data_IF_190977830122
#
_entry.id   IF_190977830122
#
_cell.length_a   1.000
_cell.length_b   1.000
_cell.length_c   1.000
_cell.angle_alpha   90.00
_cell.angle_beta   90.00
_cell.angle_gamma   90.00
#
_symmetry.space_group_name_H-M   'P 1'
#
loop_
_entity.id
_entity.type
_entity.pdbx_description
1 polymer ?
#
# COMPACT_ATOMS: atom_id res chain seq x y z
N UNK A 1 81.46 -8.82 -1.04
CA UNK A 1 80.13 -8.27 -0.98
C UNK A 1 79.57 -7.56 -1.81
N UNK A 2 78.46 -8.45 -2.36
CA UNK A 2 77.29 -8.05 -3.26
C UNK A 2 76.23 -7.64 -2.52
N UNK A 3 76.03 -6.09 -3.05
CA UNK A 3 75.00 -5.14 -2.80
C UNK A 3 73.63 -5.14 -3.67
N UNK A 4 72.63 -6.09 -3.64
CA UNK A 4 71.52 -6.06 -4.52
C UNK A 4 70.87 -5.08 -4.23
N UNK A 5 70.57 -4.03 -4.78
CA UNK A 5 69.68 -2.75 -5.28
C UNK A 5 68.49 -3.32 -5.68
N UNK A 6 67.24 -3.49 -4.52
CA UNK A 6 65.96 -4.06 -5.69
C UNK A 6 65.53 -2.42 -6.31
N UNK A 7 64.80 -2.46 -7.43
CA UNK A 7 64.19 -1.03 -7.97
C UNK A 7 62.59 -1.44 -7.74
N UNK A 8 62.31 -0.36 -7.28
CA UNK A 8 60.54 -0.56 -6.91
C UNK A 8 60.06 -0.78 -8.81
N UNK A 9 59.42 -1.48 -8.37
CA UNK A 9 58.21 -1.29 -10.05
C UNK A 9 57.05 -0.60 -9.87
N UNK A 10 56.90 0.17 -10.54
CA UNK A 10 55.72 1.39 -10.50
C UNK A 10 54.81 1.04 -11.38
N UNK A 11 54.65 -0.70 -11.47
CA UNK A 11 53.09 -1.12 -11.64
C UNK A 11 52.87 -1.46 -13.66
N UNK A 12 52.26 -2.27 -14.02
CA UNK A 12 51.61 -2.14 -15.41
C UNK A 12 51.15 -0.95 -15.89
N UNK A 13 51.27 -0.75 -17.47
CA UNK A 13 50.04 0.51 -17.09
C UNK A 13 48.45 -0.19 -17.03
N UNK A 14 48.22 -0.83 -17.28
CA UNK A 14 47.17 -1.41 -16.91
C UNK A 14 46.76 -1.40 -15.08
N UNK A 15 47.92 -1.52 -14.10
CA UNK A 15 47.36 -1.34 -12.88
C UNK A 15 47.27 0.46 -13.09
N UNK A 16 47.84 0.80 -13.38
CA UNK A 16 47.94 2.32 -13.21
C UNK A 16 45.89 3.27 -13.91
N UNK A 17 45.91 2.26 -15.24
CA UNK A 17 44.61 2.53 -15.71
C UNK A 17 42.96 2.03 -14.45
N UNK A 18 43.47 0.97 -14.03
CA UNK A 18 42.46 0.07 -12.84
C UNK A 18 42.63 1.54 -11.37
N UNK A 19 43.67 1.89 -10.98
CA UNK A 19 44.13 2.77 -10.05
C UNK A 19 43.00 4.44 -10.10
N UNK A 20 43.42 4.71 -11.57
CA UNK A 20 42.17 6.13 -12.10
C UNK A 20 41.18 5.69 -12.21
N UNK A 21 40.33 4.46 -12.38
CA UNK A 21 38.97 4.14 -12.64
C UNK A 21 38.31 3.76 -10.64
N UNK A 22 39.45 3.30 -10.14
CA UNK A 22 39.27 3.07 -8.68
C UNK A 22 37.93 3.39 -7.94
N UNK A 23 37.77 5.01 -7.95
CA UNK A 23 37.14 5.14 -7.37
C UNK A 23 35.37 5.33 -7.92
N UNK A 24 35.53 5.26 -9.50
CA UNK A 24 34.34 5.17 -10.41
C UNK A 24 33.76 3.60 -10.12
N UNK A 25 34.45 2.76 -9.88
CA UNK A 25 34.39 1.47 -9.66
C UNK A 25 33.81 1.57 -8.26
N UNK A 26 33.91 1.89 -7.31
CA UNK A 26 33.79 1.44 -6.32
C UNK A 26 32.56 2.60 -5.69
N UNK A 27 32.17 3.48 -6.81
CA UNK A 27 30.97 4.42 -6.53
C UNK A 27 29.40 3.33 -7.28
N UNK A 28 30.02 3.24 -8.78
CA UNK A 28 29.13 1.94 -9.18
C UNK A 28 28.40 0.26 -8.28
N UNK A 29 29.64 0.27 -7.60
CA UNK A 29 29.40 -0.88 -6.72
C UNK A 29 28.52 -0.41 -5.44
N UNK A 30 28.91 0.60 -4.92
CA UNK A 30 27.90 1.20 -4.01
C UNK A 30 26.66 1.35 -4.39
N UNK A 31 26.64 2.36 -5.32
CA UNK A 31 25.07 1.77 -6.29
C UNK A 31 24.24 1.14 -6.47
N UNK A 32 24.97 0.22 -6.93
CA UNK A 32 24.52 -1.35 -7.16
C UNK A 32 24.38 -1.96 -5.82
N UNK A 33 24.77 -2.39 -4.84
CA UNK A 33 24.57 -2.39 -3.74
C UNK A 33 22.93 -1.80 -3.21
N UNK A 34 23.23 -0.58 -3.11
CA UNK A 34 21.87 0.17 -2.76
C UNK A 34 20.57 -0.05 -3.70
N UNK A 35 20.85 -0.35 -5.14
CA UNK A 35 19.71 -0.77 -5.96
C UNK A 35 19.04 -2.06 -5.41
N UNK A 36 20.15 -2.76 -5.24
CA UNK A 36 19.66 -4.41 -4.57
C UNK A 36 18.98 -4.38 -3.09
N UNK A 37 19.60 -3.58 -2.32
CA UNK A 37 19.07 -3.00 -1.06
C UNK A 37 17.35 -2.88 -1.17
N UNK A 38 17.41 -2.16 -1.97
CA UNK A 38 15.74 -1.25 -2.80
C UNK A 38 14.62 -2.24 -3.26
N UNK A 39 15.68 -3.20 -4.26
CA UNK A 39 14.80 -4.12 -5.11
C UNK A 39 14.37 -5.03 -3.84
N UNK A 40 15.31 -5.43 -2.96
CA UNK A 40 14.86 -6.44 -2.12
C UNK A 40 13.55 -6.37 -0.63
N UNK A 41 13.85 -5.00 -0.36
CA UNK A 41 12.65 -4.63 0.45
C UNK A 41 11.08 -4.26 -0.52
N UNK A 42 11.33 -3.61 -1.84
CA UNK A 42 10.22 -3.81 -2.49
C UNK A 42 9.51 -5.16 -2.44
N UNK A 43 10.64 -6.14 -3.01
CA UNK A 43 10.09 -7.94 -3.43
C UNK A 43 9.39 -8.02 -2.43
N UNK A 44 9.78 -7.45 -0.97
CA UNK A 44 9.45 -8.34 -0.05
C UNK A 44 7.92 -7.94 1.13
N UNK A 45 7.19 -6.58 0.57
CA UNK A 45 6.54 -5.87 1.06
C UNK A 45 5.39 -5.82 0.38
N UNK A 46 4.89 -6.55 -0.52
CA UNK A 46 3.54 -6.48 -0.79
C UNK A 46 2.79 -7.22 -0.10
N UNK A 47 2.83 -7.54 1.00
CA UNK A 47 2.01 -8.12 1.96
C UNK A 47 1.70 -7.43 3.34
N UNK A 48 3.02 -6.72 3.69
CA UNK A 48 2.64 -5.48 4.79
C UNK A 48 2.26 -4.09 4.33
N UNK A 49 2.80 -3.87 3.16
CA UNK A 49 2.24 -2.23 2.72
C UNK A 49 0.84 -2.78 2.64
N UNK A 50 0.42 -3.64 2.08
CA UNK A 50 -1.19 -3.74 1.93
C UNK A 50 -2.09 -4.31 3.57
N UNK A 51 -0.95 -4.77 3.85
CA UNK A 51 -2.01 -4.79 5.58
C UNK A 51 -1.80 -3.33 6.11
N UNK A 52 -0.74 -2.65 5.82
CA UNK A 52 -1.16 -1.39 6.78
C UNK A 52 -1.41 -0.38 5.55
N UNK A 53 -1.98 -0.41 4.44
CA UNK A 53 -2.77 0.01 3.67
C UNK A 53 -3.99 0.79 4.55
N UNK A 54 -4.51 1.92 4.74
CA UNK A 54 -5.15 2.47 5.08
C UNK A 54 -6.30 2.60 4.86
N UNK A 55 -6.89 2.21 3.38
CA UNK A 55 -8.01 1.94 2.83
C UNK A 55 -8.89 0.04 3.62
N UNK A 56 -7.54 -0.14 3.86
CA UNK A 56 -8.10 -1.87 4.60
C UNK A 56 -9.13 -1.83 5.98
N UNK A 57 -8.44 -0.61 6.59
CA UNK A 57 -8.62 -0.22 8.37
C UNK A 57 -9.84 0.80 8.12
N UNK A 58 -10.04 1.13 7.04
CA UNK A 58 -11.37 2.74 6.95
C UNK A 58 -12.93 1.73 6.48
N UNK A 59 -12.40 0.62 5.49
CA UNK A 59 -13.47 0.15 5.13
C UNK A 59 -14.31 -0.75 6.00
N UNK A 60 -13.66 -1.25 7.20
CA UNK A 60 -13.94 -2.57 7.97
C UNK A 60 -14.92 -1.69 8.81
N UNK A 61 -15.17 -0.31 9.51
CA UNK A 61 -15.21 0.51 10.53
C UNK A 61 -16.81 0.43 9.45
N UNK A 62 -17.22 1.13 8.61
CA UNK A 62 -17.95 1.09 7.57
C UNK A 62 -18.87 0.03 7.63
N UNK A 63 -18.32 -1.14 7.22
CA UNK A 63 -19.21 -2.04 6.97
C UNK A 63 -19.38 -2.93 7.93
N UNK A 64 -19.05 -2.50 9.26
CA UNK A 64 -19.72 -3.37 10.84
C UNK A 64 -21.03 -2.29 11.06
N UNK A 65 -20.86 -0.92 10.50
CA UNK A 65 -22.19 -0.39 11.35
C UNK A 65 -23.21 -0.42 10.27
N UNK A 66 -23.06 -0.37 8.90
CA UNK A 66 -24.27 -0.99 8.11
C UNK A 66 -24.50 -2.63 8.35
N UNK A 67 -24.07 -4.01 8.80
CA UNK A 67 -24.28 -5.11 9.45
C UNK A 67 -24.83 -4.67 10.58
N UNK A 68 -24.44 -3.93 11.64
CA UNK A 68 -24.91 -4.07 13.37
C UNK A 68 -26.41 -2.70 13.05
N UNK A 69 -26.65 -1.57 11.71
CA UNK A 69 -28.10 -1.40 11.71
C UNK A 69 -29.02 -2.66 11.10
N UNK A 70 -28.43 -3.56 10.22
CA UNK A 70 -29.34 -4.14 9.61
C UNK A 70 -29.75 -5.03 10.45
N UNK A 71 -29.10 -5.78 11.16
CA UNK A 71 -28.96 -7.16 11.92
C UNK A 71 -29.74 -6.31 13.24
N UNK A 72 -30.11 -5.14 13.46
CA UNK A 72 -30.96 -4.83 14.48
C UNK A 72 -32.54 -4.31 14.27
N UNK A 73 -32.75 -3.55 12.39
CA UNK A 73 -34.00 -3.10 12.42
C UNK A 73 -34.50 -4.23 11.33
N UNK A 74 -34.14 -4.73 10.60
CA UNK A 74 -34.42 -5.90 10.04
C UNK A 74 -34.63 -7.47 11.01
N UNK A 75 -34.60 -7.43 12.11
CA UNK A 75 -34.08 -8.65 12.63
C UNK A 75 -35.70 -9.39 12.39
N UNK A 76 -36.19 -10.44 12.02
CA UNK A 76 -37.18 -10.90 12.38
C UNK A 76 -36.93 -11.62 13.65
N UNK A 77 -38.09 -11.02 14.72
CA UNK A 77 -38.10 -10.95 16.18
C UNK A 77 -39.40 -12.44 16.80
N UNK A 78 -39.82 -12.74 15.20
CA UNK A 78 -41.22 -13.52 15.86
C UNK A 78 -41.03 -14.95 15.15
N UNK A 79 -41.66 -16.45 15.31
CA UNK A 79 -41.73 -17.83 14.85
C UNK A 79 -43.08 -18.21 14.54
N UNK A 80 -43.82 -16.84 15.10
CA UNK A 80 -45.22 -17.07 15.18
C UNK A 80 -46.60 -16.01 14.48
N UNK A 81 -45.57 -15.39 13.96
CA UNK A 81 -46.00 -14.28 12.79
C UNK A 81 -47.57 -13.92 13.36
N UNK A 82 -47.49 -12.32 13.95
CA UNK A 82 -47.95 -11.19 13.63
C UNK A 82 -47.72 -9.96 14.22
N UNK A 83 -46.85 -9.22 13.34
CA UNK A 83 -46.00 -7.90 13.75
C UNK A 83 -47.20 -7.07 13.92
N UNK A 84 -47.24 -6.55 14.68
CA UNK A 84 -48.17 -4.74 14.82
C UNK A 84 -48.91 -4.49 13.97
N UNK A 85 -50.14 -4.12 13.81
CA UNK A 85 -51.07 -4.30 13.32
C UNK A 85 -50.89 -2.63 12.60
N UNK A 86 -49.61 -2.33 11.91
CA UNK A 86 -49.44 -0.81 11.02
C UNK A 86 -50.04 -0.76 10.09
N UNK A 87 -51.50 -0.02 9.95
CA UNK A 87 -51.84 0.25 8.86
C UNK A 87 -51.29 1.57 8.45
N UNK A 88 -50.78 1.82 7.55
CA UNK A 88 -49.99 2.95 6.81
C UNK A 88 -51.62 3.56 6.02
N UNK A 89 -52.06 4.96 6.01
CA UNK A 89 -53.17 5.22 5.79
C UNK A 89 -52.69 6.71 5.46
N UNK A 90 -53.10 6.99 3.59
CA UNK A 90 -52.34 8.51 3.12
C UNK A 90 -53.46 8.86 2.91
N UNK A 91 -53.84 10.10 3.30
CA UNK A 91 -54.70 11.45 2.69
C UNK A 91 -54.17 11.81 1.42
N UNK A 92 -55.33 11.67 0.24
CA UNK A 92 -55.02 12.41 -1.03
C UNK A 92 -55.47 14.14 -0.76
N UNK A 93 -54.55 14.54 -1.59
CA UNK A 93 -54.76 16.19 -1.24
C UNK A 93 -54.70 16.85 -2.68
N UNK A 94 -56.17 17.31 -3.66
CA UNK A 94 -55.81 17.92 -4.96
C UNK A 94 -54.28 19.00 -4.83
N UNK A 95 -53.43 18.28 -5.60
CA UNK A 95 -52.15 19.37 -6.05
C UNK A 95 -52.84 19.81 -7.54
N UNK A 96 -52.69 21.55 -7.47
CA UNK A 96 -53.15 21.64 -8.29
C UNK A 96 -51.87 21.94 -9.77
N UNK A 97 -52.14 21.39 -10.96
CA UNK A 97 -51.21 20.98 -12.18
C UNK A 97 -50.67 22.34 -12.20
N UNK A 98 -49.19 22.24 -12.55
CA UNK A 98 -48.31 23.06 -12.65
C UNK A 98 -48.72 23.85 -13.83
N UNK A 99 -49.03 25.64 -13.29
CA UNK A 99 -48.97 26.62 -14.69
C UNK A 99 -50.88 26.88 -14.21
N UNK A 100 -51.23 26.27 -13.44
CA UNK A 100 -52.56 27.11 -13.08
C UNK A 100 -52.27 28.85 -11.90
N UNK A 101 -51.68 29.57 -13.09
CA UNK A 101 -52.03 31.07 -12.61
C UNK A 101 -52.55 31.63 -13.23
#
# INVERSE_FOLDING_TARGET
MVTIVWKESKGTAKSRYKARRAELIAERRSNEALARKIALKLSGCVRADKAASLGSLCCKKKEEVVRKNRSIYYKDSNPLGNKIHAVQKIKLYSKLPYGAY
#
